data_IF_241895936829
#
_entry.id   IF_241895936829
#
_cell.length_a   1.000
_cell.length_b   1.000
_cell.length_c   1.000
_cell.angle_alpha   90.00
_cell.angle_beta   90.00
_cell.angle_gamma   90.00
#
_symmetry.space_group_name_H-M   'P 1'
#
loop_
_entity.id
_entity.type
_entity.pdbx_description
1 polymer ?
#
# COMPACT_ATOMS: atom_id res chain seq x y z
N UNK A 1 3.84 2.20 7.87
CA UNK A 1 3.22 1.05 6.66
C UNK A 1 4.95 -0.37 6.76
N UNK A 2 6.14 -0.36 7.42
CA UNK A 2 6.75 -1.00 7.48
C UNK A 2 6.55 -2.61 8.25
N UNK A 3 5.96 -2.27 8.91
CA UNK A 3 5.42 -3.55 9.48
C UNK A 3 4.73 -4.71 8.71
N UNK A 4 3.57 -4.01 7.84
CA UNK A 4 2.57 -4.41 6.86
C UNK A 4 3.69 -5.01 5.78
N UNK A 5 4.46 -4.10 5.30
CA UNK A 5 5.42 -4.72 4.69
C UNK A 5 6.15 -5.62 4.59
N UNK A 6 6.78 -6.14 5.70
CA UNK A 6 7.60 -7.55 6.65
C UNK A 6 6.28 -8.31 6.59
N UNK A 7 5.07 -8.29 7.10
CA UNK A 7 3.67 -9.13 7.33
C UNK A 7 3.38 -9.74 5.87
N UNK A 8 3.05 -8.71 4.52
CA UNK A 8 2.61 -9.09 3.26
C UNK A 8 3.93 -10.31 2.80
N UNK A 9 5.51 -9.45 3.00
CA UNK A 9 6.51 -10.60 3.12
C UNK A 9 6.22 -11.88 3.17
N UNK A 10 5.98 -12.13 4.76
CA UNK A 10 6.12 -13.23 5.48
C UNK A 10 4.89 -13.76 5.43
N UNK A 11 3.95 -13.38 4.52
CA UNK A 11 2.46 -14.34 4.12
C UNK A 11 2.96 -14.50 2.82
N UNK A 12 4.14 -14.44 2.12
CA UNK A 12 4.47 -14.50 0.60
C UNK A 12 3.31 -13.75 -0.60
N UNK A 13 3.07 -12.96 -0.04
CA UNK A 13 2.10 -11.83 -1.17
C UNK A 13 2.87 -10.95 -2.11
N UNK A 14 2.13 -10.99 -2.89
CA UNK A 14 2.68 -10.28 -3.86
C UNK A 14 2.18 -8.80 -4.44
N UNK A 15 1.18 -8.63 -4.11
CA UNK A 15 0.12 -7.48 -4.07
C UNK A 15 -0.54 -6.75 -2.64
N UNK A 16 -0.68 -5.24 -2.93
CA UNK A 16 -1.27 -4.95 -1.21
C UNK A 16 -2.30 -3.81 -2.38
N UNK A 17 -3.32 -4.03 -1.62
CA UNK A 17 -4.64 -3.15 -2.03
C UNK A 17 -4.78 -2.09 -0.84
N UNK A 18 -5.03 -1.02 -0.94
CA UNK A 18 -5.39 0.20 0.29
C UNK A 18 -6.63 0.77 -0.47
N UNK A 19 -7.59 1.82 0.44
CA UNK A 19 -8.19 3.04 0.31
C UNK A 19 -7.96 3.98 1.36
N UNK A 20 -7.40 5.40 0.28
CA UNK A 20 -7.30 6.58 0.86
C UNK A 20 -8.33 7.23 0.80
N UNK A 21 -8.13 8.59 1.72
CA UNK A 21 -9.42 9.72 1.61
C UNK A 21 -8.21 10.90 1.18
N UNK A 22 -7.48 11.52 2.24
CA UNK A 22 -6.48 12.71 2.04
C UNK A 22 -5.28 12.53 1.63
N UNK A 23 -4.75 11.28 0.87
CA UNK A 23 -4.09 10.78 -0.59
C UNK A 23 -2.56 10.29 0.77
N UNK A 24 -2.64 10.95 1.95
CA UNK A 24 -0.97 10.99 2.78
C UNK A 24 -0.88 9.35 2.99
N UNK A 25 -1.87 8.72 3.37
CA UNK A 25 -1.43 6.93 3.30
C UNK A 25 -1.54 6.51 2.24
N UNK A 26 -2.16 6.77 1.43
CA UNK A 26 -1.64 6.14 -0.03
C UNK A 26 -0.65 6.12 -0.50
N UNK A 27 0.22 7.65 -0.64
CA UNK A 27 1.87 7.79 -0.70
C UNK A 27 2.39 7.13 0.24
N UNK A 28 1.99 6.65 1.45
CA UNK A 28 2.91 6.01 2.26
C UNK A 28 3.15 4.36 1.68
N UNK A 29 1.82 3.89 1.55
CA UNK A 29 1.79 2.27 0.97
C UNK A 29 2.03 2.51 0.10
N UNK A 30 2.25 3.10 -1.04
CA UNK A 30 2.67 2.98 -2.51
C UNK A 30 4.05 2.61 -2.45
N UNK A 31 4.79 4.17 -1.74
CA UNK A 31 6.41 4.10 -1.60
C UNK A 31 6.86 2.44 -0.80
N UNK A 32 5.84 2.21 0.47
CA UNK A 32 6.57 0.66 1.17
C UNK A 32 6.74 -0.14 -0.18
N UNK A 33 5.07 -0.27 -0.93
CA UNK A 33 5.04 -1.42 -1.86
C UNK A 33 6.29 -1.39 -2.83
N UNK A 34 6.42 0.11 -3.56
CA UNK A 34 7.74 0.11 -4.35
C UNK A 34 8.90 -0.58 -3.63
N UNK A 35 9.57 -0.07 -2.32
CA UNK A 35 10.67 -0.46 -1.93
C UNK A 35 10.71 -1.74 -1.62
N UNK A 36 9.68 -2.22 -1.72
CA UNK A 36 9.68 -3.98 -0.93
C UNK A 36 9.47 -4.95 -2.43
N UNK A 37 9.05 -4.16 -3.45
CA UNK A 37 8.50 -5.12 -5.02
C UNK A 37 7.56 -5.39 -4.95
N UNK A 38 6.60 -5.25 -4.30
CA UNK A 38 5.30 -5.39 -4.46
C UNK A 38 4.17 -4.82 -5.12
N UNK A 39 3.45 -5.10 -5.99
CA UNK A 39 2.23 -4.40 -6.99
C UNK A 39 1.27 -3.51 -5.88
N UNK A 40 1.15 -2.56 -6.41
CA UNK A 40 -0.13 -2.12 -5.42
C UNK A 40 -1.09 -1.27 -6.26
N UNK A 41 -2.17 -1.59 -5.31
CA UNK A 41 -3.60 -0.28 -5.88
C UNK A 41 -3.79 0.01 -5.32
N UNK A 42 -3.93 1.39 -5.41
CA UNK A 42 -4.86 2.46 -4.00
C UNK A 42 -6.13 2.96 -4.24
N UNK A 43 -6.87 2.66 -3.70
CA UNK A 43 -8.47 2.71 -4.40
C UNK A 43 -8.57 4.49 -3.75
N UNK A 44 -9.03 5.99 -4.21
CA UNK A 44 -8.85 6.71 -3.51
C UNK A 44 -10.58 7.54 -3.53
N UNK A 45 -11.06 7.50 -2.74
CA UNK A 45 -12.55 8.27 -2.78
C UNK A 45 -12.38 9.77 -2.96
N UNK A 46 -12.70 9.65 -3.93
CA UNK A 46 -13.01 11.64 -4.56
C UNK A 46 -13.76 12.23 -3.19
N UNK A 47 -13.53 13.16 -2.79
CA UNK A 47 -14.22 14.33 -2.31
C UNK A 47 -15.05 14.76 -3.38
N UNK A 48 -16.46 14.70 -2.86
CA UNK A 48 -17.65 15.22 -3.56
C UNK A 48 -17.61 17.03 -3.19
#
# INVERSE_FOLDING_TARGET
MIGQGLLVRRMGKKRVIAETGAGQHGVATATMAARRGLECTIYMGQLS
#
